data_IF_022759022872
#
_entry.id   IF_022759022872
#
_cell.length_a   1.000
_cell.length_b   1.000
_cell.length_c   1.000
_cell.angle_alpha   90.00
_cell.angle_beta   90.00
_cell.angle_gamma   90.00
#
_symmetry.space_group_name_H-M   'P 1'
#
loop_
_entity.id
_entity.type
_entity.pdbx_description
1 polymer ?
#
# COMPACT_ATOMS: atom_id res chain seq x y z
N UNK A 1 38.46 -4.00 -12.59
CA UNK A 1 37.74 -3.02 -13.69
C UNK A 1 36.92 -3.93 -14.18
N UNK A 2 36.01 -3.49 -14.24
CA UNK A 2 35.23 -3.48 -16.17
C UNK A 2 34.61 -4.68 -16.01
N UNK A 3 33.86 -5.37 -15.79
CA UNK A 3 32.34 -4.86 -15.87
C UNK A 3 31.58 -5.02 -17.86
N UNK A 4 31.41 -5.90 -18.01
CA UNK A 4 30.31 -5.34 -19.28
C UNK A 4 29.48 -6.94 -19.71
N UNK A 5 28.49 -7.30 -19.08
CA UNK A 5 27.24 -8.05 -19.33
C UNK A 5 27.21 -7.77 -20.99
N UNK A 6 26.75 -8.30 -21.83
CA UNK A 6 26.16 -8.11 -23.22
C UNK A 6 24.83 -8.38 -22.97
N UNK A 7 24.13 -7.38 -22.71
CA UNK A 7 22.60 -7.30 -23.14
C UNK A 7 22.52 -7.13 -24.42
N UNK A 8 21.80 -8.10 -25.22
CA UNK A 8 21.07 -8.26 -26.64
C UNK A 8 19.97 -7.18 -26.65
N UNK A 9 20.66 -6.12 -27.41
CA UNK A 9 19.97 -5.02 -28.06
C UNK A 9 19.38 -5.32 -29.24
N UNK A 10 17.73 -6.18 -28.96
CA UNK A 10 17.33 -5.71 -30.47
C UNK A 10 16.74 -4.41 -31.01
N UNK A 11 17.94 -3.83 -31.50
CA UNK A 11 18.03 -2.74 -32.68
C UNK A 11 17.46 -3.40 -34.00
N UNK A 12 16.49 -3.22 -34.56
CA UNK A 12 16.47 -4.13 -35.62
C UNK A 12 16.63 -2.43 -37.00
N UNK A 13 17.92 -2.60 -37.51
CA UNK A 13 18.30 -1.66 -38.32
C UNK A 13 17.25 -1.43 -39.35
N UNK A 14 16.09 -0.41 -39.39
CA UNK A 14 15.28 -0.04 -40.74
C UNK A 14 15.94 1.02 -41.21
N UNK A 15 16.57 0.75 -42.17
CA UNK A 15 16.72 1.41 -43.22
C UNK A 15 15.65 2.30 -43.95
N UNK A 16 15.84 3.70 -43.60
CA UNK A 16 14.09 4.73 -44.35
C UNK A 16 14.56 4.86 -45.80
N UNK A 17 13.31 4.58 -46.42
CA UNK A 17 12.97 5.39 -47.38
C UNK A 17 11.58 6.46 -47.16
N UNK A 18 12.09 7.32 -47.27
CA UNK A 18 10.73 8.63 -46.93
C UNK A 18 9.67 8.51 -48.29
N UNK A 19 8.52 7.71 -47.42
CA UNK A 19 7.33 8.10 -47.92
C UNK A 19 6.20 8.22 -46.69
N UNK A 20 5.65 8.87 -46.32
CA UNK A 20 3.84 9.16 -45.62
C UNK A 20 3.89 8.23 -44.65
N UNK A 21 4.17 8.47 -43.55
CA UNK A 21 3.53 7.80 -42.26
C UNK A 21 2.51 8.38 -41.97
N UNK A 22 1.68 7.61 -43.09
CA UNK A 22 0.17 7.67 -42.65
C UNK A 22 0.03 6.52 -41.25
N UNK A 23 -0.05 7.04 -39.91
CA UNK A 23 0.34 6.32 -38.89
C UNK A 23 -1.39 5.86 -38.68
N UNK A 24 -1.81 5.01 -39.77
CA UNK A 24 -3.06 4.20 -39.84
C UNK A 24 -2.79 3.31 -38.90
N UNK A 25 -2.79 2.97 -37.58
CA UNK A 25 -3.14 1.84 -36.54
C UNK A 25 -3.87 1.19 -37.15
N UNK A 26 -3.54 -0.29 -37.31
CA UNK A 26 -3.91 -1.56 -37.92
C UNK A 26 -4.17 -2.25 -36.81
N UNK A 27 -5.84 -2.28 -36.75
CA UNK A 27 -6.49 -3.07 -35.00
C UNK A 27 -6.03 -4.80 -34.85
N UNK A 28 -6.48 -5.00 -36.46
CA UNK A 28 -6.13 -6.66 -37.07
C UNK A 28 -4.65 -7.13 -36.53
N UNK A 29 -3.84 -6.27 -37.34
CA UNK A 29 -2.82 -6.54 -36.73
C UNK A 29 -2.04 -6.76 -35.36
N UNK A 30 -2.44 -5.95 -34.72
CA UNK A 30 -2.54 -5.30 -32.92
C UNK A 30 -2.94 -6.82 -32.58
N UNK A 31 -4.03 -6.91 -32.92
CA UNK A 31 -4.85 -8.21 -31.89
C UNK A 31 -4.00 -9.68 -32.08
N UNK A 32 -3.43 -10.19 -33.58
CA UNK A 32 -2.75 -11.03 -34.02
C UNK A 32 -1.50 -11.33 -33.27
N UNK A 33 -0.89 -10.23 -33.15
CA UNK A 33 0.40 -9.90 -32.56
C UNK A 33 0.16 -10.07 -31.23
N UNK A 34 -0.61 -9.85 -30.41
CA UNK A 34 -1.42 -10.23 -28.93
C UNK A 34 -0.98 -11.54 -28.63
N UNK A 35 -2.17 -12.26 -29.88
CA UNK A 35 -2.70 -13.66 -29.79
C UNK A 35 -1.72 -14.80 -29.71
N UNK A 36 -0.34 -14.65 -31.06
CA UNK A 36 0.51 -14.95 -30.74
C UNK A 36 1.55 -14.91 -30.30
N UNK A 37 1.78 -13.81 -29.31
CA UNK A 37 2.56 -13.53 -28.08
C UNK A 37 1.98 -14.47 -26.77
N UNK A 38 0.70 -14.16 -26.58
CA UNK A 38 0.51 -15.25 -25.56
C UNK A 38 0.44 -16.38 -25.70
N UNK A 39 -0.02 -17.26 -26.86
CA UNK A 39 0.51 -18.64 -27.08
C UNK A 39 2.14 -18.72 -26.85
N UNK A 40 2.66 -18.15 -27.24
CA UNK A 40 4.53 -17.77 -27.34
C UNK A 40 5.18 -17.93 -25.92
N UNK A 41 4.13 -17.59 -25.33
CA UNK A 41 4.87 -17.26 -23.84
C UNK A 41 3.66 -17.42 -23.08
N UNK A 42 3.33 -18.88 -22.75
CA UNK A 42 2.51 -19.38 -21.63
C UNK A 42 2.73 -18.92 -20.28
N UNK A 43 3.57 -18.80 -19.96
CA UNK A 43 4.08 -18.14 -18.31
C UNK A 43 3.72 -17.10 -18.20
N UNK A 44 3.59 -15.68 -18.72
CA UNK A 44 3.27 -14.78 -18.93
C UNK A 44 1.76 -14.54 -18.97
N UNK A 45 0.88 -15.35 -19.57
CA UNK A 45 -0.12 -15.28 -19.50
C UNK A 45 -0.76 -16.22 -17.98
N UNK A 46 -0.10 -17.20 -17.71
CA UNK A 46 -0.50 -17.86 -16.47
C UNK A 46 0.28 -16.89 -14.87
N UNK A 47 1.32 -16.48 -14.98
CA UNK A 47 1.69 -15.26 -14.05
C UNK A 47 0.82 -13.93 -14.25
N UNK A 48 0.76 -12.97 -14.80
CA UNK A 48 -0.68 -12.23 -15.04
C UNK A 48 -1.84 -12.94 -14.11
N UNK A 49 -2.18 -13.60 -15.16
CA UNK A 49 -3.58 -14.47 -14.57
C UNK A 49 -4.08 -14.57 -12.58
N UNK A 50 -2.39 -14.88 -12.38
CA UNK A 50 -2.17 -15.24 -11.00
C UNK A 50 -2.31 -14.30 -10.29
N UNK A 51 -1.31 -13.43 -10.65
CA UNK A 51 -1.38 -11.75 -9.37
C UNK A 51 -2.91 -11.62 -9.83
N UNK A 52 -3.78 -11.19 -10.89
CA UNK A 52 -4.81 -11.15 -10.93
C UNK A 52 -6.05 -11.78 -9.84
N UNK A 53 -6.65 -12.94 -10.10
CA UNK A 53 -6.67 -13.90 -9.47
C UNK A 53 -6.46 -14.47 -7.90
N UNK A 54 -5.16 -13.97 -7.78
CA UNK A 54 -4.67 -14.48 -6.51
C UNK A 54 -3.91 -13.13 -5.57
N UNK A 55 -2.97 -12.61 -6.53
CA UNK A 55 -1.95 -12.07 -5.43
C UNK A 55 -2.68 -10.53 -5.28
N UNK A 56 -3.54 -9.64 -6.26
CA UNK A 56 -4.37 -8.72 -6.14
C UNK A 56 -5.14 -9.40 -5.03
N UNK A 57 -6.16 -10.05 -5.02
CA UNK A 57 -7.34 -10.08 -3.63
C UNK A 57 -6.69 -10.26 -2.63
N UNK A 58 -5.91 -11.10 -2.28
CA UNK A 58 -4.83 -11.17 -1.47
C UNK A 58 -4.15 -10.11 -0.66
N UNK A 59 -3.44 -9.50 -1.33
CA UNK A 59 -3.22 -8.13 -0.80
C UNK A 59 -4.11 -7.02 -0.73
N UNK A 60 -5.24 -6.98 -1.05
CA UNK A 60 -6.24 -6.25 -0.69
C UNK A 60 -6.96 -6.40 0.71
N UNK A 61 -6.89 -7.84 0.75
CA UNK A 61 -7.68 -8.51 2.16
C UNK A 61 -6.61 -8.44 3.30
N UNK A 62 -5.33 -8.84 3.00
CA UNK A 62 -4.36 -8.75 3.91
C UNK A 62 -3.76 -6.74 4.05
N UNK A 63 -4.08 -6.11 3.18
CA UNK A 63 -3.80 -4.84 3.40
C UNK A 63 -4.59 -3.84 4.06
N UNK A 64 -5.92 -4.08 4.09
CA UNK A 64 -7.41 -3.75 4.34
C UNK A 64 -7.29 -3.69 5.75
N UNK A 65 -6.49 -4.32 6.31
CA UNK A 65 -6.44 -4.48 7.60
C UNK A 65 -6.01 -3.16 8.69
N UNK A 66 -4.84 -2.45 7.57
CA UNK A 66 -4.49 -1.01 8.39
C UNK A 66 -4.25 -0.24 6.70
N UNK A 67 -5.24 0.49 6.98
CA UNK A 67 -5.70 1.90 6.17
C UNK A 67 -4.99 2.85 6.57
N UNK A 68 -4.18 3.90 5.94
CA UNK A 68 -3.52 4.94 5.73
C UNK A 68 -4.63 6.34 5.16
N UNK A 69 -5.12 6.62 6.52
CA UNK A 69 -6.05 7.56 6.39
C UNK A 69 -5.68 9.03 6.16
N UNK A 70 -6.43 10.06 5.92
CA UNK A 70 -6.20 11.76 6.30
C UNK A 70 -6.31 11.95 8.02
N UNK A 71 -5.73 12.94 8.63
CA UNK A 71 -6.12 13.01 9.52
C UNK A 71 -7.21 13.92 9.82
N UNK A 72 -7.83 14.08 8.68
CA UNK A 72 -9.06 15.11 8.34
C UNK A 72 -10.77 13.67 8.97
N UNK A 73 -10.21 12.46 7.99
CA UNK A 73 -10.92 11.43 7.64
C UNK A 73 -10.36 10.49 8.78
N UNK A 74 -9.70 10.32 9.56
CA UNK A 74 -9.37 9.83 10.99
C UNK A 74 -10.30 10.62 12.00
N UNK A 75 -10.04 11.91 12.37
CA UNK A 75 -10.91 12.90 13.02
C UNK A 75 -12.31 12.21 13.14
N UNK A 76 -13.18 12.21 11.47
CA UNK A 76 -14.56 12.10 11.20
C UNK A 76 -14.75 10.34 11.54
N UNK A 77 -13.61 9.72 11.39
CA UNK A 77 -14.07 8.55 11.85
C UNK A 77 -14.06 8.16 13.62
N UNK A 78 -12.96 8.95 14.07
CA UNK A 78 -13.17 8.98 15.40
C UNK A 78 -14.22 10.10 15.92
N UNK A 79 -15.19 10.62 15.36
CA UNK A 79 -16.15 11.13 16.20
C UNK A 79 -17.86 10.37 15.46
N UNK A 80 -17.63 9.42 14.19
CA UNK A 80 -18.40 8.88 13.44
C UNK A 80 -18.61 7.57 14.27
N UNK A 81 -17.99 6.82 14.97
CA UNK A 81 -17.78 5.23 14.94
C UNK A 81 -17.36 5.30 16.47
N UNK A 82 -18.26 4.87 17.54
CA UNK A 82 -18.15 4.61 19.08
C UNK A 82 -17.15 3.72 19.12
N UNK A 83 -16.50 2.65 18.35
CA UNK A 83 -15.48 1.85 18.96
C UNK A 83 -14.15 1.84 18.26
N UNK A 84 -14.04 3.49 17.55
CA UNK A 84 -12.59 3.80 17.22
C UNK A 84 -12.14 4.88 18.31
N UNK A 85 -11.17 4.57 18.43
CA UNK A 85 -9.83 5.13 19.60
C UNK A 85 -8.65 5.75 19.30
N UNK A 86 -8.12 6.75 19.85
CA UNK A 86 -6.75 7.27 19.13
C UNK A 86 -5.55 6.71 19.86
N UNK A 87 -4.81 6.19 19.23
CA UNK A 87 -3.34 5.72 19.41
C UNK A 87 -2.30 6.24 19.43
N UNK A 88 -1.82 7.12 20.43
CA UNK A 88 -0.77 8.02 20.08
C UNK A 88 0.82 7.03 20.20
N UNK A 89 1.41 6.84 19.51
CA UNK A 89 2.39 5.97 19.54
C UNK A 89 4.18 6.65 19.71
N UNK A 90 3.68 8.31 19.72
CA UNK A 90 5.18 9.04 19.64
C UNK A 90 6.00 8.86 20.73
N UNK A 91 7.32 9.01 20.56
CA UNK A 91 8.24 9.15 21.80
C UNK A 91 8.17 9.82 22.41
N UNK A 92 8.45 10.46 24.27
CA UNK A 92 8.78 11.05 25.11
C UNK A 92 9.04 12.15 24.49
N UNK A 93 9.87 12.45 23.82
CA UNK A 93 10.62 13.63 23.22
C UNK A 93 9.67 14.61 22.14
N UNK A 94 9.02 13.54 21.46
CA UNK A 94 7.71 14.26 20.43
C UNK A 94 6.71 14.94 21.50
N UNK A 95 6.23 14.07 22.12
CA UNK A 95 5.17 14.51 23.34
C UNK A 95 5.28 15.83 24.18
N UNK A 96 6.74 15.87 24.64
CA UNK A 96 7.22 17.16 25.14
C UNK A 96 7.51 18.50 24.26
N UNK A 97 7.75 18.13 22.91
CA UNK A 97 7.66 19.13 21.66
C UNK A 97 6.12 19.95 21.40
N UNK A 98 5.37 18.44 21.42
CA UNK A 98 3.79 18.58 20.67
C UNK A 98 3.03 17.66 21.96
N UNK A 99 1.98 18.34 22.51
CA UNK A 99 0.96 17.40 23.18
C UNK A 99 0.63 16.70 22.57
N UNK A 100 -0.31 15.00 23.35
CA UNK A 100 -1.19 14.55 22.26
C UNK A 100 -2.39 15.34 22.25
N UNK A 101 -3.28 14.93 21.19
CA UNK A 101 -4.24 15.60 20.66
C UNK A 101 -5.41 15.69 21.78
N UNK A 102 -6.39 16.45 21.88
CA UNK A 102 -7.49 16.60 22.84
C UNK A 102 -8.54 15.85 21.89
N UNK A 103 -9.36 14.79 22.59
CA UNK A 103 -11.04 14.38 21.67
C UNK A 103 -11.93 14.92 22.60
N UNK A 104 -11.41 15.33 23.84
CA UNK A 104 -12.91 15.71 24.72
C UNK A 104 -13.86 16.52 23.91
N UNK A 105 -14.10 16.75 23.19
CA UNK A 105 -14.54 17.52 22.48
C UNK A 105 -15.55 16.44 21.40
N UNK A 106 -15.17 15.10 21.23
CA UNK A 106 -15.64 13.67 21.07
C UNK A 106 -16.09 12.53 21.62
N UNK A 107 -16.18 13.49 23.49
CA UNK A 107 -15.82 12.39 24.63
C UNK A 107 -15.22 11.08 24.57
N UNK A 108 -14.15 11.50 24.30
CA UNK A 108 -13.31 10.04 24.04
C UNK A 108 -11.51 10.67 24.38
N UNK A 109 -11.48 9.89 24.66
CA UNK A 109 -9.42 9.43 25.57
C UNK A 109 -8.79 9.23 24.30
N UNK A 110 -6.97 9.76 24.37
CA UNK A 110 -6.38 9.37 23.56
C UNK A 110 -5.22 8.09 24.19
N UNK A 111 -5.22 6.85 23.75
CA UNK A 111 -4.42 5.99 24.85
C UNK A 111 -2.99 6.15 24.20
N UNK A 112 -1.59 6.61 25.30
CA UNK A 112 -0.57 6.87 24.59
C UNK A 112 0.24 6.10 25.71
N UNK A 113 0.89 5.02 24.08
CA UNK A 113 2.03 4.02 24.20
C UNK A 113 2.84 4.59 23.13
N UNK A 114 4.06 4.23 23.72
CA UNK A 114 5.48 4.72 22.82
C UNK A 114 5.95 3.26 22.52
N UNK A 115 5.76 3.85 21.04
CA UNK A 115 6.18 2.44 20.29
C UNK A 115 7.93 2.75 20.20
N UNK A 116 8.73 1.26 20.62
CA UNK A 116 10.01 1.20 19.92
C UNK A 116 10.60 -0.38 19.46
N UNK A 117 11.09 0.04 18.31
CA UNK A 117 11.30 -1.41 17.39
C UNK A 117 12.19 -2.52 18.34
N UNK A 118 12.81 -2.35 19.24
CA UNK A 118 13.06 -2.95 19.97
C UNK A 118 12.20 -4.35 21.60
N UNK A 119 11.04 -3.65 21.60
CA UNK A 119 10.16 -3.99 22.52
C UNK A 119 8.77 -4.15 21.71
N UNK A 120 8.66 -5.13 20.48
CA UNK A 120 7.43 -5.37 19.55
C UNK A 120 6.27 -6.13 20.72
N UNK A 121 6.67 -7.08 21.29
CA UNK A 121 6.02 -7.71 22.14
C UNK A 121 4.98 -7.15 23.45
N UNK A 122 6.03 -6.70 23.83
CA UNK A 122 5.80 -5.61 25.44
C UNK A 122 4.98 -4.80 24.68
N UNK A 123 4.86 -4.12 23.94
CA UNK A 123 4.26 -3.17 22.83
C UNK A 123 2.55 -3.73 22.81
N UNK A 124 2.42 -4.31 21.96
CA UNK A 124 1.54 -5.29 21.46
C UNK A 124 0.94 -5.54 22.65
N UNK A 125 1.01 -5.89 24.44
CA UNK A 125 0.92 -6.14 24.99
C UNK A 125 -0.10 -5.23 25.82
N UNK A 126 0.89 -4.18 25.94
CA UNK A 126 0.87 -3.01 26.50
C UNK A 126 -1.02 -2.36 25.68
N UNK A 127 -0.96 -2.43 24.78
CA UNK A 127 -1.98 -2.48 23.79
C UNK A 127 -3.12 -3.10 24.07
N UNK A 128 -2.94 -4.51 23.86
CA UNK A 128 -4.27 -4.97 25.00
C UNK A 128 -4.89 -4.56 26.11
N UNK A 129 -3.60 -4.68 26.97
CA UNK A 129 -4.66 -4.50 28.68
C UNK A 129 -5.26 -2.76 28.46
N UNK A 130 -5.05 -2.20 27.30
CA UNK A 130 -5.75 -0.96 27.82
C UNK A 130 -7.21 -0.57 27.13
N UNK A 131 -7.38 -2.07 26.09
CA UNK A 131 -8.56 -1.72 25.41
C UNK A 131 -9.43 -2.63 25.87
N UNK A 132 -10.59 -2.73 26.60
CA UNK A 132 -11.38 -3.57 27.09
C UNK A 132 -12.09 -4.94 26.41
N UNK A 133 -12.36 -4.26 24.48
CA UNK A 133 -12.40 -5.03 24.16
C UNK A 133 -11.26 -4.90 22.64
N UNK A 134 -9.76 -5.10 22.63
CA UNK A 134 -9.62 -5.32 21.59
C UNK A 134 -9.80 -6.09 20.12
N UNK A 135 -10.91 -6.82 19.97
CA UNK A 135 -11.21 -7.13 18.71
C UNK A 135 -12.18 -6.56 17.94
N UNK A 136 -12.96 -5.67 18.48
CA UNK A 136 -14.33 -4.98 18.02
C UNK A 136 -13.70 -3.45 18.01
N UNK A 137 -12.64 -3.05 18.40
CA UNK A 137 -11.76 -1.80 18.83
C UNK A 137 -11.65 -1.15 17.67
N UNK A 138 -11.57 -0.49 16.91
CA UNK A 138 -10.59 0.51 15.58
C UNK A 138 -9.64 1.52 16.26
N UNK A 139 -8.42 0.74 15.96
CA UNK A 139 -7.01 1.90 16.30
C UNK A 139 -7.00 2.88 15.17
N UNK A 140 -6.94 4.23 15.56
CA UNK A 140 -6.80 5.31 14.62
C UNK A 140 -5.09 5.81 15.23
N UNK A 141 -3.78 5.64 14.08
CA UNK A 141 -2.52 5.27 15.10
C UNK A 141 -2.01 6.85 14.56
N UNK A 142 -1.88 7.76 15.64
CA UNK A 142 -0.50 8.40 15.24
C UNK A 142 0.78 8.67 15.39
N UNK A 143 1.63 8.62 14.44
CA UNK A 143 2.49 8.10 14.30
C UNK A 143 3.46 10.16 14.02
N UNK A 144 4.88 10.45 13.80
CA UNK A 144 5.98 11.14 13.73
C UNK A 144 5.10 11.95 12.63
#
# INVERSE_FOLDING_TARGET
MELFTYLPCFASEAVAPTEQASYKINLEAILVSIDEFFNRNPFFVSGVTFIWLVVIPLTQEYLKKYKFISAIDAFRKLRDDPNSQLLDIRGKKSLAYLSSPNLKVLNKGVVQVPFSEGDKDGFVKKILENFADPANTTLCVLDK
#
